data_IF_484351830678
#
_entry.id   IF_484351830678
#
_cell.length_a   1.000
_cell.length_b   1.000
_cell.length_c   1.000
_cell.angle_alpha   90.00
_cell.angle_beta   90.00
_cell.angle_gamma   90.00
#
_symmetry.space_group_name_H-M   'P 1'
#
loop_
_entity.id
_entity.type
_entity.pdbx_description
1 polymer ?
#
# COMPACT_ATOMS: atom_id res chain seq x y z
N UNK A 1 14.86 -35.19 -21.09
CA UNK A 1 14.96 -34.36 -19.85
C UNK A 1 14.28 -32.97 -20.75
N UNK A 2 13.65 -32.76 -20.26
CA UNK A 2 13.22 -31.49 -20.63
C UNK A 2 13.21 -30.39 -19.67
N UNK A 3 14.18 -29.83 -20.12
CA UNK A 3 14.53 -28.50 -19.06
C UNK A 3 13.47 -27.33 -19.41
N UNK A 4 12.19 -27.60 -19.06
CA UNK A 4 11.26 -26.54 -19.06
C UNK A 4 11.63 -25.01 -17.60
N UNK A 5 12.62 -24.26 -18.21
CA UNK A 5 12.32 -23.38 -17.08
C UNK A 5 11.50 -22.44 -17.15
N UNK A 6 10.68 -22.55 -15.77
CA UNK A 6 9.75 -21.21 -15.47
C UNK A 6 10.44 -20.14 -15.65
N UNK A 7 10.15 -19.21 -16.50
CA UNK A 7 10.75 -17.72 -16.71
C UNK A 7 10.34 -17.16 -15.40
N UNK A 8 10.91 -16.97 -14.07
CA UNK A 8 10.42 -16.17 -12.60
C UNK A 8 10.03 -15.12 -13.05
N UNK A 9 8.69 -14.61 -13.72
CA UNK A 9 8.03 -13.36 -13.77
C UNK A 9 8.95 -12.30 -12.37
N UNK A 10 9.29 -11.36 -13.36
CA UNK A 10 10.10 -10.38 -12.89
C UNK A 10 8.54 -9.43 -11.72
N UNK A 11 9.06 -9.45 -10.54
CA UNK A 11 8.41 -8.04 -9.89
C UNK A 11 8.78 -7.02 -10.53
N UNK A 12 7.71 -6.27 -10.83
CA UNK A 12 7.88 -4.73 -10.86
C UNK A 12 7.57 -3.83 -10.26
N UNK A 13 8.43 -3.26 -9.78
CA UNK A 13 7.91 -2.05 -8.34
C UNK A 13 7.82 -0.90 -9.04
N UNK A 14 6.98 -0.15 -8.49
CA UNK A 14 6.16 0.66 -9.05
C UNK A 14 6.23 2.15 -7.60
N UNK A 15 6.92 3.09 -8.09
CA UNK A 15 6.95 4.30 -7.03
C UNK A 15 6.02 5.76 -7.43
N UNK A 16 5.90 6.63 -6.53
CA UNK A 16 4.62 7.34 -6.59
C UNK A 16 5.96 8.67 -6.88
N UNK A 17 5.98 9.31 -8.07
CA UNK A 17 6.50 10.87 -7.99
C UNK A 17 5.41 11.45 -9.00
N UNK A 18 4.90 12.90 -8.11
CA UNK A 18 4.17 14.04 -8.73
C UNK A 18 2.91 13.06 -9.47
N UNK A 19 2.07 12.55 -8.74
CA UNK A 19 0.59 11.90 -8.67
C UNK A 19 0.74 10.60 -10.16
N UNK A 20 2.33 9.96 -10.33
CA UNK A 20 2.37 9.53 -11.47
C UNK A 20 2.77 8.16 -11.03
N UNK A 21 2.72 7.00 -11.69
CA UNK A 21 3.44 5.66 -11.06
C UNK A 21 4.76 5.81 -12.11
N UNK A 22 5.93 5.56 -11.16
CA UNK A 22 7.39 5.92 -12.36
C UNK A 22 8.01 4.05 -11.64
N UNK A 23 8.67 3.77 -13.24
CA UNK A 23 9.22 2.52 -12.90
C UNK A 23 10.25 2.62 -13.34
N UNK A 24 11.23 1.72 -12.90
CA UNK A 24 12.48 1.75 -13.24
C UNK A 24 13.28 0.83 -13.88
N UNK A 25 13.39 0.40 -15.50
CA UNK A 25 13.00 -0.79 -16.19
C UNK A 25 14.50 -0.96 -17.16
N UNK A 26 15.43 -1.53 -16.83
CA UNK A 26 16.80 -1.59 -17.83
C UNK A 26 17.25 -0.17 -17.82
N UNK A 27 17.28 0.53 -16.61
CA UNK A 27 17.83 2.13 -16.61
C UNK A 27 17.22 3.11 -17.30
N UNK A 28 15.52 2.94 -17.60
CA UNK A 28 14.78 3.58 -18.67
C UNK A 28 13.68 4.34 -17.29
N UNK A 29 13.23 5.19 -17.20
CA UNK A 29 12.06 5.50 -16.51
C UNK A 29 10.62 5.52 -16.95
N UNK A 30 10.14 4.43 -16.55
CA UNK A 30 8.86 4.28 -17.09
C UNK A 30 7.93 5.37 -16.09
N UNK A 31 6.60 5.71 -16.88
CA UNK A 31 5.70 6.55 -16.16
C UNK A 31 4.37 5.71 -16.62
N UNK A 32 3.65 5.72 -15.23
CA UNK A 32 2.10 5.41 -15.74
C UNK A 32 0.94 5.84 -15.02
N UNK A 33 0.02 5.72 -15.30
CA UNK A 33 -1.44 6.53 -14.64
C UNK A 33 -1.88 5.86 -13.42
N UNK A 34 -1.85 4.79 -13.41
CA UNK A 34 -2.67 3.65 -12.33
C UNK A 34 -2.13 2.38 -12.62
N UNK A 35 -2.51 1.55 -11.97
CA UNK A 35 -1.68 -0.04 -11.49
C UNK A 35 -3.29 -0.37 -11.14
N UNK A 36 -3.98 -1.44 -12.16
CA UNK A 36 -4.72 -2.40 -11.95
C UNK A 36 -4.28 -3.98 -11.44
N UNK A 37 -5.24 -4.69 -10.58
CA UNK A 37 -5.10 -6.12 -9.93
C UNK A 37 -5.80 -5.85 -8.79
N UNK A 38 -5.59 -7.34 -8.10
CA UNK A 38 -6.14 -7.87 -6.74
C UNK A 38 -4.80 -7.86 -5.96
N UNK A 39 -4.97 -7.49 -4.55
CA UNK A 39 -4.00 -6.71 -3.68
C UNK A 39 -3.66 -8.19 -3.73
N UNK A 40 -2.71 -8.73 -2.70
CA UNK A 40 -2.63 -10.20 -1.92
C UNK A 40 -2.01 -9.98 -0.63
N UNK A 41 -1.01 -8.76 -0.64
CA UNK A 41 -0.39 -8.37 0.90
C UNK A 41 0.13 -7.04 0.95
N UNK A 42 0.23 -6.47 1.76
CA UNK A 42 0.47 -5.33 2.38
C UNK A 42 1.55 -5.11 3.44
N UNK A 43 2.83 -5.20 3.30
CA UNK A 43 4.02 -4.73 4.14
C UNK A 43 4.88 -3.69 4.57
N UNK A 44 5.12 -3.29 6.19
CA UNK A 44 5.80 -2.39 6.04
C UNK A 44 7.05 -2.28 6.30
N UNK A 45 7.69 -1.63 5.59
CA UNK A 45 9.49 -1.52 5.65
C UNK A 45 9.64 -0.63 5.69
N UNK A 46 10.80 -0.83 6.57
CA UNK A 46 11.62 0.65 7.91
C UNK A 46 12.66 0.75 6.93
N UNK A 47 13.25 1.95 6.12
CA UNK A 47 14.10 2.23 5.46
C UNK A 47 14.48 3.55 5.98
N UNK A 48 15.99 4.09 5.79
CA UNK A 48 16.41 5.34 5.92
C UNK A 48 17.08 6.21 4.63
N UNK A 49 17.06 7.37 4.73
CA UNK A 49 17.76 8.43 3.70
C UNK A 49 18.16 9.59 4.36
N UNK A 50 19.27 9.96 3.98
CA UNK A 50 20.29 10.75 4.40
C UNK A 50 20.01 10.22 5.96
N UNK A 51 20.22 9.70 6.63
CA UNK A 51 20.43 9.19 7.90
C UNK A 51 19.01 9.31 8.97
N UNK A 52 17.84 10.19 7.79
CA UNK A 52 16.41 10.11 8.61
C UNK A 52 15.32 8.83 8.52
N UNK A 53 15.34 7.91 9.41
CA UNK A 53 14.08 6.98 8.99
C UNK A 53 12.75 7.22 8.87
N UNK A 54 12.30 6.48 7.91
CA UNK A 54 10.91 6.42 6.88
C UNK A 54 10.43 5.15 7.13
N UNK A 55 9.51 4.83 6.85
CA UNK A 55 8.35 3.73 6.57
C UNK A 55 7.54 4.06 5.06
N UNK A 56 7.20 3.09 4.20
CA UNK A 56 6.50 2.65 3.07
C UNK A 56 5.84 1.25 3.62
N UNK A 57 4.43 1.82 2.74
CA UNK A 57 3.77 0.24 2.50
C UNK A 57 4.30 0.39 1.36
N UNK A 58 4.62 -1.26 1.15
CA UNK A 58 4.82 -1.85 0.01
C UNK A 58 3.59 -3.20 -0.58
N UNK A 59 2.67 -2.58 -1.12
CA UNK A 59 1.52 -3.19 -1.67
C UNK A 59 1.85 -4.45 -3.01
N UNK A 60 1.23 -5.31 -2.79
CA UNK A 60 1.79 -6.62 -3.84
C UNK A 60 0.26 -6.74 -4.59
N UNK A 61 0.59 -6.69 -5.88
CA UNK A 61 -0.51 -6.48 -6.72
C UNK A 61 -0.59 -7.77 -7.76
N UNK A 62 -0.90 -8.06 -8.00
CA UNK A 62 -0.99 -9.12 -9.26
C UNK A 62 -2.43 -9.06 -10.36
N UNK A 63 -1.58 -8.81 -11.63
CA UNK A 63 -2.95 -9.13 -12.83
C UNK A 63 -2.71 -9.75 -13.70
N UNK A 64 -2.93 -10.76 -14.25
CA UNK A 64 -2.90 -11.93 -15.28
C UNK A 64 -1.78 -12.67 -14.75
N UNK A 65 -0.60 -12.43 -15.46
CA UNK A 65 0.69 -13.05 -15.30
C UNK A 65 1.39 -11.91 -14.86
N UNK A 66 0.97 -10.88 -14.40
CA UNK A 66 2.02 -9.55 -13.81
C UNK A 66 1.95 -9.39 -12.19
N UNK A 67 3.34 -9.19 -11.88
CA UNK A 67 3.52 -8.79 -10.52
C UNK A 67 4.03 -7.32 -10.06
N UNK A 68 3.11 -6.40 -9.37
CA UNK A 68 3.63 -5.29 -8.85
C UNK A 68 4.08 -4.91 -7.92
N UNK A 69 4.74 -4.03 -7.26
CA UNK A 69 4.85 -4.15 -5.69
C UNK A 69 4.63 -2.06 -5.68
N UNK A 70 3.56 -1.68 -5.62
CA UNK A 70 3.40 -0.49 -5.44
C UNK A 70 3.55 0.11 -3.91
N UNK A 71 4.79 1.17 -4.11
CA UNK A 71 5.50 1.65 -2.71
C UNK A 71 5.19 2.84 -2.20
N UNK A 72 4.68 3.61 -1.23
CA UNK A 72 3.85 4.52 -0.70
C UNK A 72 4.33 4.89 0.62
N UNK A 73 4.79 6.05 0.48
CA UNK A 73 5.44 6.56 2.17
C UNK A 73 3.97 6.71 3.04
N UNK A 74 4.22 5.78 4.48
CA UNK A 74 2.94 5.49 5.63
C UNK A 74 2.57 7.31 5.87
N UNK A 75 3.33 7.83 5.27
CA UNK A 75 2.61 9.84 6.60
C UNK A 75 2.29 10.30 5.05
N UNK A 76 2.35 10.16 4.09
CA UNK A 76 2.24 10.69 2.50
C UNK A 76 0.27 10.60 2.36
N UNK A 77 -0.18 11.57 1.80
CA UNK A 77 -1.57 11.88 1.42
C UNK A 77 -1.71 10.70 0.13
N UNK A 78 -1.14 9.94 -0.24
CA UNK A 78 -1.07 8.99 -1.26
C UNK A 78 -1.35 7.69 -0.17
N UNK A 79 -1.14 7.38 0.74
CA UNK A 79 -1.59 6.17 1.42
C UNK A 79 -2.40 6.24 2.34
N UNK A 80 -2.76 7.42 2.99
CA UNK A 80 -3.80 7.60 3.60
C UNK A 80 -5.20 7.65 3.09
N UNK A 81 -5.19 8.54 1.35
CA UNK A 81 -6.31 8.05 0.56
C UNK A 81 -6.62 6.76 -0.41
N UNK A 82 -5.75 6.00 -0.47
CA UNK A 82 -5.82 4.69 -0.66
C UNK A 82 -6.32 4.07 0.16
N UNK A 83 -5.93 4.09 1.75
CA UNK A 83 -6.37 3.23 2.73
C UNK A 83 -7.57 3.42 2.82
N UNK A 84 -8.10 5.05 2.76
CA UNK A 84 -9.71 5.44 2.90
C UNK A 84 -10.59 4.74 1.88
N UNK A 85 -10.31 5.31 0.82
CA UNK A 85 -11.14 4.66 -0.19
C UNK A 85 -11.36 2.96 -0.35
N UNK A 86 -9.93 2.36 -0.40
CA UNK A 86 -9.90 0.88 -0.13
C UNK A 86 -11.17 0.33 1.34
N UNK A 87 -11.12 1.27 2.28
CA UNK A 87 -11.86 0.75 3.67
C UNK A 87 -13.31 0.57 2.95
N UNK A 88 -13.75 1.47 2.01
CA UNK A 88 -15.26 1.85 1.66
C UNK A 88 -15.71 0.67 0.76
N UNK A 89 -14.59 -0.21 -0.13
CA UNK A 89 -14.46 -1.03 -0.79
C UNK A 89 -14.41 -2.69 -0.81
N UNK A 90 -14.03 -3.70 -1.15
CA UNK A 90 -13.58 -5.01 -0.75
C UNK A 90 -12.29 -5.52 -1.33
N UNK A 91 -11.56 -5.13 -0.29
CA UNK A 91 -9.80 -5.26 -0.59
C UNK A 91 -9.62 -6.20 -0.60
N UNK A 92 -10.45 -7.22 -1.05
CA UNK A 92 -9.87 -9.09 -1.91
C UNK A 92 -10.38 -8.63 -3.07
N UNK A 93 -11.29 -7.78 -3.76
CA UNK A 93 -11.52 -7.83 -5.39
C UNK A 93 -10.55 -6.70 -5.78
N UNK A 94 -10.49 -6.94 -7.38
CA UNK A 94 -9.47 -6.32 -8.11
C UNK A 94 -10.06 -4.46 -7.93
N UNK A 95 -8.82 -4.05 -8.24
CA UNK A 95 -9.24 -2.87 -7.84
C UNK A 95 -7.95 -1.95 -8.79
N UNK A 96 -8.35 -0.82 -9.54
CA UNK A 96 -7.72 0.16 -10.01
C UNK A 96 -7.41 1.34 -9.23
N UNK A 97 -5.78 1.32 -8.88
CA UNK A 97 -5.16 2.52 -7.86
C UNK A 97 -4.46 3.41 -9.04
N UNK A 98 -5.21 4.87 -8.73
CA UNK A 98 -4.11 5.88 -9.68
C UNK A 98 -4.53 7.09 -8.39
N UNK A 99 -2.85 7.29 -8.34
CA UNK A 99 -2.43 8.42 -8.05
C UNK A 99 -2.50 9.59 -8.95
N UNK A 100 -2.79 11.09 -7.80
CA UNK A 100 -2.88 12.24 -8.38
C UNK A 100 -2.07 13.32 -7.31
N UNK A 101 -2.13 14.16 -8.08
CA UNK A 101 -0.92 15.19 -7.52
C UNK A 101 -1.78 16.93 -7.96
N UNK A 102 -2.05 17.84 -6.90
CA UNK A 102 -2.18 19.02 -7.25
C UNK A 102 -1.74 19.83 -6.54
N UNK A 103 -1.11 21.24 -7.16
CA UNK A 103 -0.92 22.46 -6.02
C UNK A 103 -2.12 23.20 -6.11
N UNK A 104 -2.37 23.85 -5.23
CA UNK A 104 -3.46 24.50 -5.23
C UNK A 104 -3.39 26.00 -5.32
N UNK A 105 -3.92 26.94 -5.22
CA UNK A 105 -3.79 28.53 -5.31
C UNK A 105 -2.38 29.35 -4.80
N UNK A 106 -2.35 28.50 -3.57
CA UNK A 106 -1.32 28.99 -3.04
C UNK A 106 0.11 28.39 -2.91
N UNK A 107 -0.13 27.69 -3.54
CA UNK A 107 1.31 26.85 -4.15
C UNK A 107 1.70 25.47 -2.72
N UNK A 108 0.38 24.82 -2.09
CA UNK A 108 0.35 24.03 -1.48
C UNK A 108 -0.03 22.67 -2.01
N UNK A 109 1.10 21.86 -1.77
CA UNK A 109 0.94 20.05 -2.74
C UNK A 109 -0.36 19.50 -2.20
N UNK A 110 -1.14 18.82 -2.71
CA UNK A 110 -2.33 17.83 -2.31
C UNK A 110 -2.22 16.72 -3.36
N UNK A 111 -1.22 15.39 -2.47
CA UNK A 111 -1.14 14.06 -2.74
C UNK A 111 -2.47 13.53 -2.54
N UNK A 112 -3.17 12.69 -3.47
CA UNK A 112 -3.76 11.81 -3.42
C UNK A 112 -3.94 10.46 -4.28
N UNK A 113 -5.02 9.63 -4.00
CA UNK A 113 -5.54 8.65 -4.17
C UNK A 113 -6.62 8.17 -4.70
N UNK A 114 -6.69 7.48 -5.62
CA UNK A 114 -8.23 7.65 -6.61
C UNK A 114 -8.11 5.97 -6.29
N UNK A 115 -9.18 5.39 -5.97
CA UNK A 115 -9.27 3.80 -6.36
C UNK A 115 -10.36 3.77 -6.75
N UNK A 116 -10.40 2.81 -7.27
CA UNK A 116 -11.52 1.88 -8.17
C UNK A 116 -12.09 0.41 -8.13
N UNK A 117 -13.25 0.03 -8.45
CA UNK A 117 -13.69 -1.22 -8.27
C UNK A 117 -14.92 -0.77 -9.36
N UNK A 118 -14.89 -2.16 -10.21
CA UNK A 118 -16.16 -2.21 -11.12
C UNK A 118 -16.37 -1.34 -12.23
N UNK A 119 -15.26 -0.01 -12.64
CA UNK A 119 -15.42 0.80 -13.22
C UNK A 119 -16.00 1.95 -12.50
N UNK A 120 -15.96 2.04 -10.93
CA UNK A 120 -16.59 2.96 -10.14
C UNK A 120 -15.53 3.46 -8.98
N UNK A 121 -15.26 4.77 -8.93
CA UNK A 121 -14.69 5.53 -7.59
C UNK A 121 -15.48 5.13 -6.06
N UNK A 122 -14.44 4.81 -5.71
CA UNK A 122 -14.44 4.17 -4.05
C UNK A 122 -14.63 5.53 -3.46
N UNK A 123 -15.91 6.04 -2.56
CA UNK A 123 -15.60 7.11 -1.61
C UNK A 123 -14.77 6.61 -0.45
N UNK A 124 -14.28 8.35 0.33
CA UNK A 124 -13.80 7.27 1.06
C UNK A 124 -14.31 6.96 2.65
N UNK A 125 -14.14 6.03 3.26
CA UNK A 125 -15.05 5.72 4.48
C UNK A 125 -15.02 6.70 5.91
N UNK A 126 -14.31 7.26 6.11
CA UNK A 126 -14.08 8.78 6.37
C UNK A 126 -13.85 10.09 5.77
N UNK A 127 -14.90 10.94 6.33
CA UNK A 127 -15.08 12.37 5.79
C UNK A 127 -14.99 12.69 7.22
N UNK A 128 -14.81 14.25 6.51
CA UNK A 128 -14.63 15.51 7.59
C UNK A 128 -15.97 15.22 8.39
N UNK A 129 -16.82 15.52 7.65
CA UNK A 129 -18.07 15.23 7.77
C UNK A 129 -18.93 14.24 8.72
N UNK A 130 -18.21 12.81 8.52
CA UNK A 130 -18.26 11.58 9.08
C UNK A 130 -17.16 10.49 9.14
N UNK A 131 -16.37 11.45 10.49
CA UNK A 131 -14.75 10.61 10.77
C UNK A 131 -14.61 9.58 11.56
N UNK A 132 -16.15 8.70 11.46
CA UNK A 132 -16.09 7.47 12.39
C UNK A 132 -15.57 6.94 13.59
N UNK A 133 -14.55 6.05 13.30
CA UNK A 133 -13.54 5.79 14.47
C UNK A 133 -12.25 6.01 13.91
N UNK A 134 -11.97 7.13 12.88
CA UNK A 134 -10.33 7.52 12.90
C UNK A 134 -10.05 8.84 13.61
N UNK A 135 -9.08 8.22 14.35
CA UNK A 135 -8.60 9.02 15.16
C UNK A 135 -8.10 10.66 14.65
N UNK A 136 -8.27 11.55 15.34
CA UNK A 136 -8.08 12.80 15.12
C UNK A 136 -6.82 13.81 15.21
N UNK A 137 -6.69 13.90 13.87
CA UNK A 137 -5.17 14.46 13.88
C UNK A 137 -5.43 15.82 14.99
N UNK A 138 -3.76 14.99 16.25
CA UNK A 138 -3.63 15.68 17.32
C UNK A 138 -2.64 17.25 16.62
N UNK A 139 -3.04 18.23 17.51
CA UNK A 139 -2.12 19.64 16.91
C UNK A 139 -1.21 19.93 18.26
N UNK A 140 0.22 19.92 17.67
CA UNK A 140 1.26 20.39 18.13
C UNK A 140 2.01 21.48 17.92
N UNK A 141 2.26 22.35 18.80
CA UNK A 141 2.86 23.45 18.84
C UNK A 141 4.19 23.29 18.78
N UNK A 142 5.10 23.22 18.07
CA UNK A 142 6.22 23.65 18.56
C UNK A 142 7.12 24.98 17.89
N UNK A 143 7.98 25.34 18.45
CA UNK A 143 8.43 26.91 18.24
C UNK A 143 7.61 28.34 17.60
N UNK A 144 6.49 27.75 18.68
CA UNK A 144 5.92 28.59 17.30
C UNK A 144 4.77 28.57 16.28
N UNK A 145 5.51 27.64 15.48
CA UNK A 145 4.55 26.47 14.59
C UNK A 145 3.41 25.67 15.10
N UNK A 146 2.61 25.71 14.46
CA UNK A 146 1.43 24.82 15.01
C UNK A 146 1.90 23.74 13.54
N UNK A 147 1.66 22.57 13.85
CA UNK A 147 1.78 20.83 13.16
C UNK A 147 0.79 20.24 13.56
N UNK A 148 0.41 19.37 12.50
CA UNK A 148 -0.35 18.18 13.14
C UNK A 148 0.34 17.31 12.89
N UNK A 149 -0.07 16.03 14.09
CA UNK A 149 0.41 14.66 14.09
C UNK A 149 -0.16 13.73 13.64
N UNK A 150 -0.11 13.07 12.69
CA UNK A 150 -0.63 11.89 12.54
C UNK A 150 -0.55 10.64 12.69
N UNK A 151 0.17 9.75 13.86
CA UNK A 151 0.76 9.23 14.11
C UNK A 151 -0.39 7.85 14.72
N UNK A 152 -1.11 8.69 15.36
CA UNK A 152 -2.53 7.70 15.58
C UNK A 152 -2.97 7.43 14.63
N UNK A 153 -3.41 8.31 12.99
CA UNK A 153 -4.20 7.30 12.38
C UNK A 153 -3.36 6.41 10.40
N UNK A 154 -2.04 6.66 11.37
CA UNK A 154 -0.82 6.08 10.55
C UNK A 154 -1.18 4.49 11.22
N UNK A 155 -1.14 4.77 12.34
CA UNK A 155 -1.29 3.24 12.96
C UNK A 155 -2.98 2.43 12.99
N UNK A 156 -3.68 3.66 13.56
CA UNK A 156 -5.04 2.92 13.07
C UNK A 156 -5.00 2.48 11.24
N UNK A 157 -4.35 2.58 10.40
CA UNK A 157 -4.62 2.50 9.20
C UNK A 157 -3.82 0.72 9.09
N UNK A 158 -2.11 1.19 9.63
CA UNK A 158 -1.94 -0.12 9.93
C UNK A 158 -2.75 -1.66 10.69
N UNK A 159 -3.29 -1.21 11.54
CA UNK A 159 -4.28 -2.41 12.06
C UNK A 159 -5.14 -2.97 11.35
N UNK A 160 -5.88 -1.60 10.84
CA UNK A 160 -6.69 -2.17 9.97
C UNK A 160 -6.46 -3.11 8.63
N UNK A 161 -5.28 -2.83 8.02
CA UNK A 161 -4.73 -3.22 6.96
C UNK A 161 -4.22 -5.36 7.67
N UNK A 162 -3.38 -4.82 8.61
CA UNK A 162 -2.88 -6.40 9.69
C UNK A 162 -4.00 -7.29 9.38
N UNK A 163 -5.49 -6.53 10.08
CA UNK A 163 -6.93 -7.60 9.93
C UNK A 163 -7.40 -7.81 8.87
N UNK A 164 -6.97 -7.01 7.92
CA UNK A 164 -8.13 -7.19 6.41
C UNK A 164 -7.04 -7.94 5.90
N UNK A 165 -5.66 -8.43 5.55
CA UNK A 165 -5.23 -8.85 5.17
C UNK A 165 -4.52 -10.28 5.72
N UNK A 166 -4.63 -10.36 6.82
CA UNK A 166 -3.69 -11.43 8.10
C UNK A 166 -4.53 -12.68 7.42
N UNK A 167 -5.56 -13.30 7.05
CA UNK A 167 -6.04 -14.53 6.80
C UNK A 167 -5.44 -15.16 5.97
N UNK A 168 -4.41 -14.62 5.37
CA UNK A 168 -3.71 -15.43 3.71
C UNK A 168 -2.12 -15.92 4.59
N UNK A 169 -1.83 -15.41 5.32
CA UNK A 169 -0.39 -15.68 5.93
C UNK A 169 -0.38 -17.01 7.26
N UNK A 170 -1.85 -17.32 7.43
CA UNK A 170 -1.92 -18.93 8.23
C UNK A 170 -2.23 -20.16 7.61
N UNK A 171 -2.36 -20.20 6.66
CA UNK A 171 -2.37 -21.12 5.23
C UNK A 171 -1.16 -22.07 5.00
N UNK A 172 0.20 -21.33 5.22
CA UNK A 172 1.19 -21.96 4.97
C UNK A 172 2.44 -22.37 5.78
N UNK A 173 1.75 -22.47 7.03
CA UNK A 173 2.41 -23.15 8.36
C UNK A 173 2.12 -24.22 9.02
N UNK A 174 1.07 -24.47 8.39
CA UNK A 174 0.50 -25.99 9.03
C UNK A 174 0.75 -27.40 8.86
N UNK A 175 1.94 -27.39 7.37
CA UNK A 175 1.91 -28.81 7.06
C UNK A 175 3.30 -29.26 7.30
N UNK A 176 3.89 -28.79 7.89
CA UNK A 176 5.23 -29.57 8.46
C UNK A 176 5.31 -29.97 10.22
N UNK A 177 4.58 -30.66 10.61
CA UNK A 177 4.51 -31.10 12.16
C UNK A 177 3.70 -33.17 11.43
N UNK A 178 4.32 -33.74 11.37
CA UNK A 178 3.77 -34.86 11.68
C UNK A 178 4.50 -35.94 10.64
N UNK A 179 5.80 -36.35 11.40
CA UNK A 179 6.72 -37.15 10.79
C UNK A 179 7.99 -37.55 11.47
N UNK A 180 7.59 -37.50 12.95
CA UNK A 180 8.66 -38.46 13.87
C UNK A 180 8.58 -39.80 14.67
N UNK A 181 8.85 -40.85 13.18
CA UNK A 181 9.46 -41.74 13.32
C UNK A 181 9.70 -42.42 14.67
N UNK A 182 9.08 -43.87 14.87
CA UNK A 182 9.48 -44.57 15.26
C UNK A 182 10.08 -45.58 15.16
N UNK A 183 11.03 -45.47 15.44
CA UNK A 183 12.38 -46.92 15.11
C UNK A 183 12.22 -47.76 16.27
N UNK A 184 11.75 -48.90 16.12
CA UNK A 184 12.14 -49.72 16.67
C UNK A 184 13.59 -50.42 16.14
N UNK A 185 14.70 -51.14 17.48
CA UNK A 185 15.53 -51.69 17.03
C UNK A 185 15.52 -52.79 16.19
#
# INVERSE_FOLDING_TARGET
MSGLIKKTEGVTYLNIKEGKLVSKKNGVLETYDGVKGTISKIEFVKDEYEGKPYEKAAIHISYVDENFILQMHVDSGYFRNFCNALKSGNPKEEVYIQPSFKKDDRGKSMAGCFVSQNGKFLKHAHTKDNPGDLPQLEKVTFKGETRYDNSKQIEYWKNWISKTFAGEATQTQEQEEDGATDLPF
#
